data_IF_293988746967
#
_entry.id   IF_293988746967
#
_cell.length_a   1.000
_cell.length_b   1.000
_cell.length_c   1.000
_cell.angle_alpha   90.00
_cell.angle_beta   90.00
_cell.angle_gamma   90.00
#
_symmetry.space_group_name_H-M   'P 1'
#
loop_
_entity.id
_entity.type
_entity.pdbx_description
1 polymer ?
#
# COMPACT_ATOMS: atom_id res chain seq x y z
N UNK A 1 18.57 2.23 -4.15
CA UNK A 1 17.09 2.29 -4.67
C UNK A 1 15.85 2.67 -4.02
N UNK A 2 15.03 3.67 -4.27
CA UNK A 2 13.77 3.64 -4.07
C UNK A 2 12.96 2.87 -4.56
N UNK A 3 11.87 2.13 -4.08
CA UNK A 3 10.40 1.42 -4.64
C UNK A 3 9.09 1.90 -4.98
N UNK A 4 8.77 2.47 -5.47
CA UNK A 4 7.32 3.27 -5.52
C UNK A 4 6.47 2.18 -5.68
N UNK A 5 5.21 1.86 -5.20
CA UNK A 5 4.12 0.93 -5.02
C UNK A 5 2.36 1.76 -4.89
N UNK A 6 1.72 1.58 -6.11
CA UNK A 6 0.30 2.56 -6.36
C UNK A 6 -0.98 0.90 -5.96
N UNK A 7 -1.18 1.66 -4.70
CA UNK A 7 -2.13 0.28 -4.18
C UNK A 7 -3.61 0.66 -3.17
N UNK A 8 -4.52 -0.39 -3.74
CA UNK A 8 -5.65 0.02 -2.72
C UNK A 8 -5.28 -0.97 -1.52
N UNK A 9 -4.85 -2.26 -0.96
CA UNK A 9 -5.10 -3.26 -0.14
C UNK A 9 -5.76 -3.00 0.70
N UNK A 10 -6.74 -3.80 0.07
CA UNK A 10 -8.00 -3.71 0.15
C UNK A 10 -9.30 -5.20 0.66
N UNK A 11 -8.35 -5.82 1.55
CA UNK A 11 -7.85 -5.12 2.52
C UNK A 11 -6.04 -5.98 1.84
N UNK A 12 -5.20 -5.87 2.74
CA UNK A 12 -3.78 -6.49 2.54
C UNK A 12 -3.94 -8.55 2.93
N UNK A 13 -3.77 -8.77 1.85
CA UNK A 13 -3.40 -9.99 1.76
C UNK A 13 -1.93 -10.37 1.71
N UNK A 14 -2.21 -11.94 1.17
CA UNK A 14 -0.64 -12.46 1.42
C UNK A 14 -0.01 -12.28 -0.16
N UNK A 15 -0.66 -12.04 -1.45
CA UNK A 15 0.07 -11.56 -2.43
C UNK A 15 0.30 -10.01 -2.74
N UNK A 16 0.36 -9.36 -1.60
CA UNK A 16 0.56 -7.89 -1.05
C UNK A 16 1.98 -7.68 -0.32
N UNK A 17 1.68 -9.00 0.42
CA UNK A 17 2.90 -8.49 1.47
C UNK A 17 3.85 -9.20 0.82
N UNK A 18 3.56 -10.31 -0.17
CA UNK A 18 4.61 -11.13 -0.71
C UNK A 18 5.24 -10.02 -1.72
N UNK A 19 4.40 -8.88 -2.61
CA UNK A 19 5.06 -8.02 -3.42
C UNK A 19 5.77 -6.98 -2.35
N UNK A 20 5.76 -6.86 -1.34
CA UNK A 20 6.65 -5.64 -0.32
C UNK A 20 7.12 -6.28 -0.37
N UNK A 21 7.64 -7.83 0.44
CA UNK A 21 9.03 -8.55 1.21
C UNK A 21 9.83 -8.31 -0.41
N UNK A 22 9.04 -8.98 -2.01
CA UNK A 22 9.97 -9.10 -3.15
C UNK A 22 10.72 -7.22 -3.36
N UNK A 23 9.82 -6.51 -3.30
CA UNK A 23 10.35 -5.02 -3.25
C UNK A 23 11.80 -4.86 -2.37
N UNK A 24 11.89 -5.20 -1.21
CA UNK A 24 12.81 -5.63 0.02
C UNK A 24 14.08 -6.46 -0.73
N UNK A 25 13.91 -7.11 -1.26
CA UNK A 25 14.73 -8.47 -1.64
C UNK A 25 15.27 -8.18 -2.85
N UNK A 26 14.56 -7.21 -4.18
CA UNK A 26 15.29 -6.35 -4.70
C UNK A 26 16.84 -5.36 -4.20
N UNK A 27 16.63 -5.31 -3.08
CA UNK A 27 17.44 -4.02 -2.57
C UNK A 27 17.08 -2.88 -2.78
N UNK A 28 15.79 -2.49 -2.07
CA UNK A 28 15.44 -1.14 -2.14
C UNK A 28 15.62 -0.87 -0.60
N UNK A 29 16.12 0.28 -0.43
CA UNK A 29 16.65 0.89 0.32
C UNK A 29 15.34 1.54 1.46
N UNK A 30 14.42 1.89 0.61
CA UNK A 30 13.21 2.15 0.77
C UNK A 30 11.80 1.57 0.04
N UNK A 31 10.38 1.71 0.52
CA UNK A 31 9.44 1.16 -0.18
C UNK A 31 8.28 1.70 0.06
N UNK A 32 7.71 2.47 -0.85
CA UNK A 32 6.83 3.52 -0.49
C UNK A 32 5.82 3.42 -1.12
N UNK A 33 4.32 3.32 -0.64
CA UNK A 33 3.23 3.37 -1.04
C UNK A 33 2.15 4.47 -1.16
N UNK A 34 1.52 4.53 -2.66
CA UNK A 34 0.78 5.35 -2.91
C UNK A 34 -0.41 4.85 -2.79
N UNK A 35 -1.17 4.96 -1.74
CA UNK A 35 -2.54 4.31 -1.52
C UNK A 35 -3.87 4.77 -1.72
N UNK A 36 -4.60 4.52 -2.50
CA UNK A 36 -6.20 5.09 -2.27
C UNK A 36 -6.66 5.04 -0.51
N UNK A 37 -7.49 6.10 -0.78
CA UNK A 37 -7.98 6.55 0.10
C UNK A 37 -9.17 5.67 0.76
N UNK A 38 -10.58 6.40 1.40
CA UNK A 38 -11.15 5.31 2.06
C UNK A 38 -12.12 4.55 0.61
N UNK A 39 -11.70 5.22 -0.53
CA UNK A 39 -12.46 4.62 -1.41
C UNK A 39 -11.68 3.99 -2.09
N UNK A 40 -12.22 2.80 -3.46
CA UNK A 40 -11.17 2.13 -4.32
C UNK A 40 -11.50 2.78 -5.51
N UNK A 41 -10.66 2.86 -6.76
CA UNK A 41 -10.55 2.88 -7.98
C UNK A 41 -12.19 1.75 -8.87
N UNK A 42 -12.56 1.43 -7.89
CA UNK A 42 -13.69 0.42 -8.81
C UNK A 42 -14.82 0.93 -7.83
N UNK A 43 -14.93 2.48 -7.38
CA UNK A 43 -16.03 3.10 -7.35
C UNK A 43 -16.48 2.46 -5.83
N UNK A 44 -15.92 1.61 -5.05
CA UNK A 44 -16.46 0.97 -3.48
C UNK A 44 -15.91 1.69 -2.47
N UNK A 45 -16.58 1.18 -1.35
CA UNK A 45 -15.70 1.82 0.22
C UNK A 45 -14.70 0.86 0.16
N UNK A 46 -13.26 1.06 0.60
CA UNK A 46 -12.72 0.01 1.04
C UNK A 46 -13.21 -0.79 2.49
N UNK A 47 -13.02 -2.09 2.13
CA UNK A 47 -13.30 -2.71 3.59
C UNK A 47 -12.90 -2.07 4.73
N UNK A 48 -11.46 -1.44 4.83
CA UNK A 48 -11.21 -0.90 6.13
C UNK A 48 -10.45 0.17 5.75
N UNK A 49 -10.69 1.16 7.15
CA UNK A 49 -10.36 2.83 6.77
C UNK A 49 -9.24 2.50 6.78
N UNK A 50 -8.46 3.92 6.17
CA UNK A 50 -7.36 4.24 4.96
C UNK A 50 -6.10 4.16 6.14
N UNK A 51 -6.48 4.14 7.12
CA UNK A 51 -5.21 4.49 8.16
C UNK A 51 -4.65 3.04 9.16
N UNK A 52 -5.70 1.92 8.98
CA UNK A 52 -5.78 0.49 9.43
C UNK A 52 -4.94 -0.19 7.96
N UNK A 53 -5.29 0.61 6.73
CA UNK A 53 -4.93 -0.01 5.71
C UNK A 53 -3.21 0.02 5.74
N UNK A 54 -3.03 1.57 5.91
CA UNK A 54 -1.27 1.77 6.07
C UNK A 54 -0.80 1.07 6.78
N UNK A 55 -1.48 1.02 8.36
CA UNK A 55 -0.59 0.54 9.14
C UNK A 55 -0.28 -0.76 8.71
N UNK A 56 -1.30 -1.61 7.98
CA UNK A 56 -1.13 -3.52 7.42
C UNK A 56 -0.12 -3.19 6.64
N UNK A 57 0.15 -2.10 5.64
CA UNK A 57 1.39 -2.26 4.57
C UNK A 57 2.78 -1.67 5.34
N UNK A 58 2.98 -0.62 6.10
CA UNK A 58 3.80 -0.65 7.00
C UNK A 58 4.42 -1.46 7.73
N UNK A 59 2.96 -2.56 8.72
CA UNK A 59 3.78 -3.91 9.37
C UNK A 59 4.59 -5.27 8.23
N UNK A 60 3.96 -4.85 7.01
CA UNK A 60 4.52 -5.97 5.94
C UNK A 60 5.90 -5.55 5.02
N UNK A 61 6.29 -4.37 5.75
CA UNK A 61 7.48 -3.90 5.04
C UNK A 61 7.46 -2.54 3.94
N UNK A 62 6.22 -1.57 3.88
CA UNK A 62 6.11 -0.63 3.60
C UNK A 62 7.23 0.36 4.35
N UNK A 63 7.92 1.60 3.86
CA UNK A 63 8.82 2.41 4.47
C UNK A 63 7.61 4.17 5.23
N UNK A 64 7.03 3.79 3.64
CA UNK A 64 5.94 5.50 3.78
C UNK A 64 4.79 5.09 3.29
N UNK A 65 4.28 5.43 3.82
CA UNK A 65 2.50 5.18 2.72
C UNK A 65 1.72 6.97 3.30
N UNK A 66 1.39 7.26 1.66
CA UNK A 66 0.83 8.06 1.39
C UNK A 66 -0.43 8.25 0.78
N UNK A 67 -1.66 8.96 1.25
CA UNK A 67 -2.95 9.11 -0.01
C UNK A 67 -2.35 9.12 -1.36
N UNK A 68 -3.25 8.44 -2.01
CA UNK A 68 -3.71 9.01 -3.11
C UNK A 68 -4.86 10.09 -3.33
N UNK A 69 -4.73 11.45 -3.56
CA UNK A 69 -5.89 11.83 -3.70
C UNK A 69 -7.32 11.60 -4.20
N UNK A 70 -8.44 11.73 -3.54
CA UNK A 70 -9.50 11.12 -4.06
C UNK A 70 -9.91 11.48 -5.42
N UNK A 71 -9.47 12.02 -6.04
CA UNK A 71 -9.47 12.93 -7.05
C UNK A 71 -9.05 12.01 -8.49
N UNK A 72 -7.99 11.42 -7.96
CA UNK A 72 -7.34 10.56 -8.69
C UNK A 72 -7.45 9.10 -8.33
#
# INVERSE_FOLDING_TARGET
>A
MYIGIICEFDPLHSGHARLLSHARAMGADAVICAMSGNFTQRGSFAALDKRARAEMAVRCGADLVVELPTVW
#
